data_IF_462280293414
#
_entry.id   IF_462280293414
#
_cell.length_a   1.000
_cell.length_b   1.000
_cell.length_c   1.000
_cell.angle_alpha   90.00
_cell.angle_beta   90.00
_cell.angle_gamma   90.00
#
_symmetry.space_group_name_H-M   'P 1'
#
loop_
_entity.id
_entity.type
_entity.pdbx_description
1 polymer ?
#
# COMPACT_ATOMS: atom_id res chain seq x y z
N UNK A 1 -13.22 1.88 23.93
CA UNK A 1 -11.98 2.76 24.53
C UNK A 1 -11.36 2.56 22.95
N UNK A 2 -11.39 3.95 22.15
CA UNK A 2 -10.33 3.92 20.90
C UNK A 2 -8.77 3.35 21.05
N UNK A 3 -8.20 2.76 20.43
CA UNK A 3 -6.72 2.53 20.42
C UNK A 3 -6.45 3.87 19.76
N UNK A 4 -5.33 4.30 20.78
CA UNK A 4 -4.78 5.38 19.90
C UNK A 4 -3.86 4.83 18.84
N UNK A 5 -4.12 5.45 17.27
CA UNK A 5 -2.81 5.23 16.59
C UNK A 5 -1.65 5.41 16.27
N UNK A 6 -0.60 4.12 16.21
CA UNK A 6 0.64 4.15 16.64
C UNK A 6 1.48 4.42 15.73
N UNK A 7 1.70 6.02 15.91
CA UNK A 7 2.60 6.90 15.18
C UNK A 7 3.70 6.21 14.60
N UNK A 8 4.57 5.92 15.80
CA UNK A 8 5.96 5.32 15.39
C UNK A 8 5.98 3.95 15.01
N UNK A 9 5.35 3.20 15.30
CA UNK A 9 5.23 1.95 14.52
C UNK A 9 4.69 2.39 12.64
N UNK A 10 4.10 3.42 12.67
CA UNK A 10 3.32 3.56 11.27
C UNK A 10 4.51 4.15 10.62
N UNK A 11 5.39 5.18 10.75
CA UNK A 11 5.98 5.76 10.17
C UNK A 11 7.65 4.51 9.97
N UNK A 12 8.16 3.61 10.65
CA UNK A 12 8.65 2.53 10.26
C UNK A 12 8.30 1.91 9.36
N UNK A 13 6.67 1.28 9.39
CA UNK A 13 6.30 0.56 8.50
C UNK A 13 5.75 1.09 7.29
N UNK A 14 5.14 2.21 6.73
CA UNK A 14 6.04 3.58 6.28
C UNK A 14 7.25 3.31 5.30
N UNK A 15 8.31 3.45 5.84
CA UNK A 15 9.49 3.42 5.73
C UNK A 15 10.30 2.38 4.71
N UNK A 16 9.26 1.02 5.62
CA UNK A 16 9.91 -0.63 4.64
C UNK A 16 8.83 -0.31 3.54
N UNK A 17 7.81 0.04 3.32
CA UNK A 17 6.87 0.31 2.12
C UNK A 17 7.09 0.77 0.95
N UNK A 18 7.82 1.87 1.71
CA UNK A 18 8.27 3.28 0.16
C UNK A 18 9.98 2.21 -0.51
N UNK A 19 10.30 1.51 0.84
CA UNK A 19 11.91 1.15 -0.15
C UNK A 19 11.51 -0.07 -0.99
N UNK A 20 10.11 -0.33 -1.09
CA UNK A 20 9.76 -1.28 -2.06
C UNK A 20 9.44 -0.54 -3.38
N UNK A 21 9.72 0.75 -3.66
CA UNK A 21 9.67 1.37 -4.57
C UNK A 21 11.09 1.70 -5.68
N UNK A 22 12.30 1.14 -4.66
CA UNK A 22 13.67 1.39 -4.89
C UNK A 22 13.74 0.09 -6.59
N UNK A 23 12.92 -0.26 -6.82
CA UNK A 23 12.70 -1.35 -8.05
C UNK A 23 12.14 -0.28 -8.92
N UNK A 24 11.35 0.71 -8.77
CA UNK A 24 11.13 1.04 -10.10
C UNK A 24 11.54 2.73 -10.37
N UNK A 25 12.95 2.81 -10.82
CA UNK A 25 13.84 3.33 -11.52
C UNK A 25 14.52 2.27 -11.94
N UNK A 26 13.70 2.99 -13.45
CA UNK A 26 14.83 2.34 -14.85
C UNK A 26 16.04 3.11 -15.05
N UNK A 27 17.04 2.12 -15.32
CA UNK A 27 18.43 2.84 -15.24
C UNK A 27 18.43 4.01 -16.39
N UNK A 28 18.92 5.31 -15.89
CA UNK A 28 18.81 6.14 -16.83
C UNK A 28 19.57 6.39 -18.15
N UNK A 29 20.87 5.59 -17.91
CA UNK A 29 21.55 4.89 -19.31
C UNK A 29 20.43 4.10 -20.34
N UNK A 30 20.22 3.15 -19.68
CA UNK A 30 19.49 1.62 -20.54
C UNK A 30 18.19 2.01 -20.94
N UNK A 31 17.33 2.94 -19.86
CA UNK A 31 16.05 2.89 -19.95
C UNK A 31 15.01 1.40 -19.56
N UNK A 32 16.02 0.44 -19.09
CA UNK A 32 15.75 -0.59 -18.80
C UNK A 32 15.53 -0.88 -17.05
N UNK A 33 14.56 -1.63 -16.28
CA UNK A 33 14.51 -2.11 -15.04
C UNK A 33 15.59 -2.49 -14.39
N UNK A 34 15.92 -2.14 -13.59
CA UNK A 34 16.97 -2.95 -12.49
C UNK A 34 16.99 -4.56 -12.54
N UNK A 35 18.00 -5.42 -12.06
CA UNK A 35 17.69 -6.60 -12.26
C UNK A 35 17.40 -6.76 -10.39
N UNK A 36 16.34 -8.04 -10.02
CA UNK A 36 16.50 -8.13 -8.35
C UNK A 36 17.08 -7.87 -7.39
N UNK A 37 18.42 -8.05 -8.06
CA UNK A 37 19.71 -8.45 -7.08
C UNK A 37 20.21 -6.84 -6.93
N UNK A 38 20.35 -5.91 -7.84
CA UNK A 38 20.02 -4.06 -7.98
C UNK A 38 19.03 -3.87 -6.84
N UNK A 39 17.69 -4.12 -7.11
CA UNK A 39 16.98 -3.61 -6.10
C UNK A 39 17.50 -4.18 -4.98
N UNK A 40 17.75 -5.56 -4.16
CA UNK A 40 17.80 -6.05 -2.92
C UNK A 40 18.97 -4.94 -2.74
N UNK A 41 20.34 -5.09 -3.59
CA UNK A 41 21.21 -4.24 -2.82
C UNK A 41 21.01 -2.93 -2.64
N UNK A 42 19.91 -2.05 -3.53
CA UNK A 42 19.04 -0.86 -2.66
C UNK A 42 18.62 -0.64 -1.36
N UNK A 43 17.40 -1.55 -1.39
CA UNK A 43 17.00 -1.80 -0.09
C UNK A 43 17.56 -1.91 0.75
N UNK A 44 18.59 -3.14 1.17
CA UNK A 44 19.99 -3.12 1.69
C UNK A 44 20.13 -2.05 2.14
N UNK A 45 21.07 -1.30 1.56
CA UNK A 45 21.43 -0.20 1.34
C UNK A 45 21.11 1.02 2.63
N UNK A 46 19.60 1.20 1.98
CA UNK A 46 18.89 1.88 2.74
C UNK A 46 18.78 1.56 4.46
N UNK A 47 18.14 0.32 4.15
CA UNK A 47 18.06 -0.12 5.64
C UNK A 47 19.38 -0.02 6.86
N UNK A 48 20.57 -0.37 6.16
CA UNK A 48 21.89 0.17 6.41
C UNK A 48 22.24 1.91 7.02
N UNK A 49 20.88 2.48 6.50
CA UNK A 49 21.23 4.23 6.87
C UNK A 49 20.35 4.65 7.88
N UNK A 50 20.92 5.02 9.00
CA UNK A 50 20.86 5.70 10.15
C UNK A 50 19.81 7.01 10.22
N UNK A 51 19.81 7.22 8.89
CA UNK A 51 18.94 8.69 8.44
C UNK A 51 17.59 8.26 8.22
N UNK A 52 16.72 7.13 8.34
CA UNK A 52 15.07 6.42 8.24
C UNK A 52 14.76 5.98 9.77
N UNK A 53 13.51 6.14 9.70
CA UNK A 53 12.75 5.71 11.21
C UNK A 53 13.35 4.10 11.35
N UNK A 54 13.32 3.43 10.30
CA UNK A 54 14.18 2.03 10.74
C UNK A 54 15.38 2.02 11.43
N UNK A 55 16.60 3.18 12.02
CA UNK A 55 17.31 3.10 12.57
C UNK A 55 18.28 1.71 12.42
N UNK A 56 19.00 0.96 11.67
CA UNK A 56 19.38 -0.04 11.22
C UNK A 56 19.07 -1.30 11.71
N UNK A 57 18.16 -1.15 12.31
CA UNK A 57 17.70 -2.45 13.06
C UNK A 57 16.78 -3.46 12.38
N UNK A 58 16.43 -3.21 10.67
CA UNK A 58 15.87 -4.03 9.85
C UNK A 58 17.06 -4.53 8.29
N UNK A 59 16.73 -5.97 8.56
CA UNK A 59 17.15 -6.13 7.12
C UNK A 59 16.68 -7.03 6.47
N UNK A 60 16.33 -7.09 4.98
CA UNK A 60 15.96 -7.98 4.16
C UNK A 60 16.48 -9.67 4.52
N UNK A 61 15.59 -9.99 4.53
CA UNK A 61 15.60 -11.44 4.96
C UNK A 61 14.84 -12.77 3.80
N UNK A 62 13.82 -12.06 3.37
CA UNK A 62 13.63 -13.00 2.32
C UNK A 62 13.06 -11.51 0.76
N UNK A 63 13.35 -12.39 -0.18
CA UNK A 63 13.25 -11.65 -1.59
C UNK A 63 14.26 -10.35 -1.93
N UNK A 64 13.75 -9.15 -2.38
CA UNK A 64 12.31 -9.32 -3.06
C UNK A 64 12.48 -9.96 -4.18
N UNK A 65 11.05 -9.87 -4.47
CA UNK A 65 10.32 -10.77 -5.44
C UNK A 65 9.59 -10.15 -6.31
N UNK A 66 9.79 -9.94 -7.11
CA UNK A 66 8.95 -9.36 -8.74
C UNK A 66 7.88 -9.72 -9.32
N UNK A 67 6.58 -10.07 -9.46
CA UNK A 67 5.44 -11.03 -9.91
C UNK A 67 5.87 -10.70 -11.44
N UNK A 68 5.85 -11.42 -12.53
CA UNK A 68 5.61 -11.13 -13.65
C UNK A 68 4.99 -10.53 -14.33
N UNK A 69 3.44 -11.19 -13.77
CA UNK A 69 2.54 -10.88 -14.61
C UNK A 69 1.63 -9.06 -14.35
N UNK A 70 1.86 -8.75 -12.95
CA UNK A 70 1.08 -7.68 -12.34
C UNK A 70 2.30 -6.84 -11.69
N UNK A 71 3.44 -6.86 -12.06
CA UNK A 71 4.52 -5.71 -11.52
C UNK A 71 4.97 -5.44 -9.98
N UNK A 72 3.94 -6.21 -9.22
CA UNK A 72 3.94 -6.57 -7.90
C UNK A 72 5.34 -7.11 -7.13
N UNK A 73 5.66 -6.21 -6.48
CA UNK A 73 7.13 -6.55 -5.46
C UNK A 73 6.79 -6.81 -4.21
N UNK A 74 7.13 -8.01 -3.08
CA UNK A 74 7.06 -8.38 -2.23
C UNK A 74 8.36 -8.36 -1.63
N UNK A 75 8.74 -8.84 -0.01
CA UNK A 75 9.66 -8.62 0.35
C UNK A 75 9.22 -8.91 2.08
N UNK A 76 10.30 -9.66 2.52
CA UNK A 76 10.80 -9.68 4.09
C UNK A 76 11.80 -8.75 4.70
N UNK A 77 11.66 -7.84 5.81
CA UNK A 77 12.41 -7.46 6.56
C UNK A 77 12.79 -7.78 7.65
N UNK A 78 13.38 -8.17 8.69
CA UNK A 78 13.49 -8.58 10.21
C UNK A 78 14.30 -7.87 10.77
N UNK A 79 13.52 -7.67 11.56
CA UNK A 79 14.34 -6.30 12.78
C UNK A 79 15.04 -7.49 13.79
N UNK A 80 16.31 -7.15 13.80
CA UNK A 80 17.39 -7.61 14.24
C UNK A 80 17.28 -7.35 15.73
N UNK A 81 16.71 -6.74 16.18
CA UNK A 81 16.84 -6.09 17.88
C UNK A 81 15.63 -6.86 18.70
N UNK A 82 14.36 -6.68 18.00
CA UNK A 82 13.01 -7.28 18.32
C UNK A 82 12.99 -8.34 17.75
N UNK A 83 13.16 -9.03 16.56
CA UNK A 83 12.83 -10.40 16.07
C UNK A 83 11.70 -10.03 15.19
N UNK A 84 11.10 -9.05 15.71
CA UNK A 84 9.62 -9.10 14.44
C UNK A 84 9.86 -8.57 13.06
N UNK A 85 9.02 -8.94 12.50
CA UNK A 85 8.77 -9.17 11.02
C UNK A 85 8.22 -8.57 10.14
N UNK A 86 8.75 -7.91 8.94
CA UNK A 86 7.54 -7.01 8.08
C UNK A 86 7.52 -7.42 6.68
N UNK A 87 6.45 -8.22 6.60
CA UNK A 87 5.93 -8.05 5.29
C UNK A 87 5.40 -6.72 4.14
N UNK A 88 6.62 -6.64 3.10
CA UNK A 88 6.41 -5.02 2.56
C UNK A 88 5.77 -5.02 1.39
N UNK A 89 4.64 -4.93 0.93
CA UNK A 89 4.25 -4.75 -0.35
C UNK A 89 4.11 -3.78 -0.97
N UNK A 90 4.54 -3.67 -2.62
CA UNK A 90 4.56 -3.00 -3.52
C UNK A 90 3.26 -3.79 -4.34
N UNK A 91 2.14 -2.60 -5.34
CA UNK A 91 1.38 -2.15 -6.06
C UNK A 91 2.39 -2.04 -7.73
N UNK A 92 1.70 -2.07 -8.84
CA UNK A 92 2.56 -1.51 -9.78
C UNK A 92 2.64 0.14 -10.17
N UNK A 93 3.45 0.31 -10.62
CA UNK A 93 4.25 1.63 -11.03
C UNK A 93 4.09 1.91 -12.05
N UNK A 94 3.11 1.83 -13.03
CA UNK A 94 3.12 2.78 -14.01
C UNK A 94 1.98 4.18 -13.49
N UNK A 95 2.62 5.16 -14.20
CA UNK A 95 1.64 6.17 -13.87
C UNK A 95 0.27 6.73 -13.86
N UNK A 96 -0.38 7.45 -13.05
CA UNK A 96 -1.67 7.76 -12.82
C UNK A 96 -2.74 7.52 -14.17
N UNK A 97 -2.44 8.00 -14.84
CA UNK A 97 -3.16 7.92 -16.44
C UNK A 97 -3.31 6.54 -16.84
N UNK A 98 -2.07 5.85 -17.23
CA UNK A 98 -2.07 4.08 -16.91
C UNK A 98 -3.08 3.55 -15.72
N UNK A 99 -3.42 3.99 -14.74
CA UNK A 99 -4.31 3.50 -13.75
C UNK A 99 -5.54 3.62 -13.93
N UNK A 100 -5.85 3.76 -15.22
CA UNK A 100 -7.40 3.57 -15.75
C UNK A 100 -7.88 2.58 -16.07
N UNK A 101 -6.48 1.47 -16.32
CA UNK A 101 -6.34 0.66 -16.41
C UNK A 101 -7.18 -1.03 -15.15
N UNK A 102 -6.37 0.08 -14.25
CA UNK A 102 -6.35 -0.90 -12.91
C UNK A 102 -7.82 -0.77 -12.22
N UNK A 103 -8.64 -0.34 -13.08
CA UNK A 103 -10.23 -0.31 -12.89
C UNK A 103 -10.82 -1.58 -12.68
N UNK A 104 -11.59 -2.21 -11.76
CA UNK A 104 -12.14 -3.38 -11.19
C UNK A 104 -12.90 -3.82 -12.50
N UNK A 105 -12.82 -5.02 -13.47
CA UNK A 105 -13.10 -5.64 -14.02
C UNK A 105 -14.08 -6.68 -13.40
N UNK A 106 -14.13 -6.90 -12.28
CA UNK A 106 -15.66 -7.71 -10.84
C UNK A 106 -14.95 -8.51 -9.83
N UNK A 107 -15.69 -8.61 -9.31
CA UNK A 107 -15.30 -9.23 -7.78
C UNK A 107 -15.53 -10.84 -7.54
N UNK A 108 -14.59 -11.08 -6.99
CA UNK A 108 -13.96 -12.72 -6.45
C UNK A 108 -14.09 -12.82 -4.78
N UNK A 109 -14.99 -14.04 -4.37
CA UNK A 109 -15.37 -14.10 -3.29
C UNK A 109 -13.89 -14.13 -2.52
N UNK A 110 -13.35 -13.36 -1.48
CA UNK A 110 -12.75 -13.83 -0.54
C UNK A 110 -12.49 -15.01 0.36
N UNK A 111 -11.79 -16.43 0.22
CA UNK A 111 -12.24 -16.98 1.14
C UNK A 111 -11.60 -17.57 2.47
N UNK A 112 -11.11 -16.60 2.89
CA UNK A 112 -10.11 -16.86 4.37
C UNK A 112 -11.08 -16.20 5.35
N UNK A 113 -11.33 -17.09 6.25
CA UNK A 113 -11.71 -17.10 7.72
C UNK A 113 -13.43 -16.68 7.69
N UNK A 114 -14.28 -17.72 6.51
CA UNK A 114 -16.03 -17.68 6.22
C UNK A 114 -16.67 -16.66 6.53
N UNK A 115 -16.39 -15.79 5.71
CA UNK A 115 -16.92 -14.22 5.34
C UNK A 115 -18.24 -14.73 4.35
N UNK A 116 -19.31 -14.36 5.16
CA UNK A 116 -20.46 -14.79 4.25
C UNK A 116 -20.64 -13.47 3.26
N UNK A 117 -20.71 -13.17 2.34
CA UNK A 117 -21.09 -12.56 1.21
C UNK A 117 -19.46 -11.43 0.79
N UNK A 118 -18.21 -11.99 1.25
CA UNK A 118 -17.09 -11.25 1.39
C UNK A 118 -16.13 -11.03 0.07
N UNK A 119 -15.92 -9.96 -0.87
CA UNK A 119 -15.67 -10.14 -2.33
C UNK A 119 -15.03 -9.26 -2.11
N UNK A 120 -13.31 -9.48 -2.89
CA UNK A 120 -12.84 -8.30 -3.40
C UNK A 120 -12.29 -7.92 -4.89
N UNK A 121 -11.74 -7.02 -4.98
CA UNK A 121 -11.77 -6.77 -6.79
C UNK A 121 -10.81 -8.13 -7.49
N UNK A 122 -10.77 -8.80 -8.55
CA UNK A 122 -10.52 -9.70 -9.17
C UNK A 122 -9.00 -9.72 -9.24
N UNK A 123 -8.26 -7.99 -9.30
CA UNK A 123 -6.97 -8.04 -9.82
C UNK A 123 -6.37 -7.87 -8.55
N UNK A 124 -6.55 -7.35 -7.40
CA UNK A 124 -5.92 -7.55 -5.88
C UNK A 124 -6.23 -9.13 -5.47
N UNK A 125 -6.94 -9.87 -6.08
CA UNK A 125 -6.74 -11.57 -5.42
C UNK A 125 -6.15 -12.08 -6.52
N UNK A 126 -5.79 -11.65 -7.72
CA UNK A 126 -5.23 -12.47 -8.49
C UNK A 126 -3.39 -12.14 -8.02
N UNK A 127 -2.90 -10.57 -7.80
CA UNK A 127 -1.92 -10.55 -7.46
C UNK A 127 -1.16 -10.92 -6.08
N UNK A 128 -2.66 -11.20 -4.88
CA UNK A 128 -2.34 -11.72 -4.01
C UNK A 128 -1.62 -12.97 -4.01
N UNK A 129 -2.23 -13.58 -4.90
CA UNK A 129 -1.96 -15.48 -5.12
C UNK A 129 -0.55 -15.62 -5.65
N UNK A 130 -0.55 -14.38 -6.81
CA UNK A 130 0.95 -14.74 -7.30
C UNK A 130 1.78 -14.01 -6.45
N UNK A 131 1.87 -13.07 -5.26
CA UNK A 131 2.88 -13.09 -4.29
C UNK A 131 3.01 -13.71 -3.42
N UNK A 132 1.84 -15.15 -3.10
CA UNK A 132 1.89 -16.02 -2.14
C UNK A 132 2.79 -17.11 -2.49
N UNK A 133 2.55 -17.43 -3.81
CA UNK A 133 2.85 -18.07 -4.58
C UNK A 133 4.46 -17.96 -5.37
N UNK A 134 4.71 -16.63 -5.06
CA UNK A 134 6.62 -16.30 -5.01
C UNK A 134 7.33 -16.96 -4.33
N UNK A 135 8.56 -17.06 -5.38
CA UNK A 135 9.61 -18.01 -4.61
C UNK A 135 10.84 -17.00 -4.18
N UNK A 136 11.37 -16.94 -3.35
CA UNK A 136 12.29 -16.36 -3.15
C UNK A 136 13.80 -17.10 -3.43
N UNK A 137 14.59 -15.58 -4.58
CA UNK A 137 15.14 -16.52 -5.51
C UNK A 137 16.71 -17.11 -4.31
N UNK A 138 16.64 -16.62 -2.96
CA UNK A 138 18.53 -17.62 -2.43
C UNK A 138 17.88 -18.40 -1.78
N UNK A 139 16.18 -19.03 -1.24
CA UNK A 139 16.08 -20.11 -0.32
C UNK A 139 15.12 -21.13 -1.39
N UNK A 140 14.72 -20.46 -2.07
CA UNK A 140 13.66 -21.34 -3.07
C UNK A 140 12.02 -21.40 -2.32
N UNK A 141 11.98 -20.54 -1.13
CA UNK A 141 10.80 -21.16 -0.42
C UNK A 141 9.69 -19.83 -0.78
N UNK A 142 8.33 -20.33 -0.73
CA UNK A 142 7.27 -19.68 -1.06
C UNK A 142 7.20 -18.11 0.43
N UNK A 143 6.89 -16.99 0.22
CA UNK A 143 6.54 -16.04 1.36
C UNK A 143 5.51 -16.81 2.46
N UNK A 144 4.94 -17.44 2.51
CA UNK A 144 4.37 -18.17 3.86
C UNK A 144 5.20 -19.50 4.50
N UNK A 145 5.67 -20.09 3.41
CA UNK A 145 6.55 -21.03 4.22
C UNK A 145 7.92 -20.93 4.60
N UNK A 146 8.44 -19.43 4.24
CA UNK A 146 9.23 -18.66 4.96
C UNK A 146 8.99 -18.35 6.49
N UNK A 147 7.63 -17.47 6.43
CA UNK A 147 7.43 -16.81 7.50
C UNK A 147 7.01 -17.91 8.82
N UNK A 148 6.38 -18.69 8.13
CA UNK A 148 6.57 -20.01 9.17
C UNK A 148 7.40 -20.64 9.89
N UNK A 149 8.62 -20.48 8.79
CA UNK A 149 9.47 -21.32 9.66
C UNK A 149 10.54 -20.29 10.52
N UNK A 150 10.70 -18.92 10.19
CA UNK A 150 10.68 -18.23 11.15
C UNK A 150 10.44 -17.86 12.19
N UNK A 151 8.71 -18.12 12.23
CA UNK A 151 8.04 -16.99 13.57
C UNK A 151 8.62 -18.22 14.56
N UNK A 152 8.77 -17.24 15.87
CA UNK A 152 8.80 -17.55 17.39
C UNK A 152 7.26 -17.37 17.75
N UNK A 153 6.60 -18.60 18.73
CA UNK A 153 5.26 -18.28 19.42
C UNK A 153 5.15 -16.79 19.79
N UNK A 154 4.15 -16.14 18.96
CA UNK A 154 3.64 -14.44 20.44
C UNK A 154 4.96 -13.58 19.49
N UNK A 155 5.49 -13.83 18.33
CA UNK A 155 6.02 -12.46 17.35
C UNK A 155 4.67 -12.16 16.85
N UNK A 156 5.21 -10.78 16.53
CA UNK A 156 5.00 -10.15 15.71
C UNK A 156 5.61 -10.21 14.23
N UNK A 157 4.43 -10.10 13.70
CA UNK A 157 4.50 -10.11 11.61
C UNK A 157 3.58 -8.52 11.59
N UNK A 158 4.27 -7.67 11.14
CA UNK A 158 3.55 -6.42 10.09
C UNK A 158 3.50 -6.94 8.94
N UNK A 159 2.11 -6.56 7.97
CA UNK A 159 1.78 -6.50 6.71
C UNK A 159 1.68 -5.02 6.32
N UNK A 160 2.52 -4.44 5.15
CA UNK A 160 2.72 -3.11 4.99
C UNK A 160 3.20 -2.78 3.37
N UNK A 161 2.26 -1.49 3.28
CA UNK A 161 2.13 -1.22 2.05
C UNK A 161 1.84 -0.19 1.49
N UNK A 162 2.36 0.55 0.18
CA UNK A 162 1.50 1.83 0.15
C UNK A 162 1.10 1.51 -1.44
N UNK A 163 -0.20 2.59 -1.99
CA UNK A 163 -1.06 2.38 -2.87
C UNK A 163 -1.86 1.53 -3.31
N UNK A 164 -1.63 0.68 -4.25
CA UNK A 164 -2.32 -0.89 -4.41
C UNK A 164 -1.45 -1.67 -3.72
N UNK A 165 -0.50 -1.74 -3.78
CA UNK A 165 0.35 -2.62 -2.22
C UNK A 165 -0.70 -2.29 -1.02
N UNK A 166 -1.07 -1.37 -0.87
CA UNK A 166 -1.33 -1.07 0.47
C UNK A 166 -3.06 -1.65 0.62
N UNK A 167 -3.45 -1.79 -0.92
CA UNK A 167 -5.10 -2.37 -1.10
C UNK A 167 -4.70 -4.37 -0.40
N UNK A 168 -3.73 -4.64 -1.14
CA UNK A 168 -3.29 -5.95 -0.71
C UNK A 168 -2.84 -6.60 0.83
N UNK A 169 -2.77 -5.48 1.74
CA UNK A 169 -2.38 -5.49 2.59
C UNK A 169 -3.76 -6.52 3.86
N UNK A 170 -4.72 -6.21 4.22
CA UNK A 170 -5.64 -6.59 4.46
C UNK A 170 -5.82 -8.16 4.30
N UNK A 171 -5.67 -8.31 2.90
CA UNK A 171 -5.73 -9.55 2.46
C UNK A 171 -4.73 -10.65 2.88
N UNK A 172 -3.22 -10.39 2.37
CA UNK A 172 -2.17 -10.64 2.37
C UNK A 172 -1.54 -11.05 3.92
N UNK A 173 -2.48 -9.93 4.98
CA UNK A 173 -1.92 -10.62 6.50
C UNK A 173 -3.23 -11.52 6.79
N UNK A 174 -4.59 -11.45 6.10
CA UNK A 174 -5.39 -12.62 6.48
C UNK A 174 -4.68 -14.18 5.67
N UNK A 175 -4.51 -14.25 4.55
CA UNK A 175 -3.69 -15.35 4.02
C UNK A 175 -2.47 -15.81 5.04
N UNK A 176 -1.76 -15.17 5.21
CA UNK A 176 -1.09 -16.00 6.24
C UNK A 176 -1.73 -15.81 7.74
N UNK A 177 -2.75 -15.68 8.61
CA UNK A 177 -3.13 -15.72 9.69
C UNK A 177 -4.20 -16.71 9.45
N UNK A 178 -4.37 -16.77 8.53
CA UNK A 178 -5.58 -18.40 8.23
C UNK A 178 -5.47 -19.17 7.60
N UNK A 179 -4.47 -19.10 6.60
CA UNK A 179 -3.38 -20.28 5.58
C UNK A 179 -4.47 -19.56 4.03
N UNK A 180 -3.85 -20.09 3.05
CA UNK A 180 -4.33 -19.83 2.20
C UNK A 180 -3.73 -21.35 0.63
N UNK A 181 -4.49 -21.22 -0.16
CA UNK A 181 -4.26 -22.67 -1.00
C UNK A 181 -3.75 -23.63 -0.28
N UNK A 182 -4.12 -24.31 0.99
CA UNK A 182 -3.98 -25.75 1.69
C UNK A 182 -2.69 -25.43 2.93
N UNK A 183 -2.15 -24.48 2.50
CA UNK A 183 -1.15 -23.70 3.61
C UNK A 183 -1.37 -23.24 4.63
N UNK A 184 -1.63 -24.15 6.20
CA UNK A 184 -2.04 -23.46 7.02
C UNK A 184 -1.44 -22.13 7.38
N UNK A 185 -2.31 -21.30 8.74
CA UNK A 185 -2.41 -20.31 8.99
C UNK A 185 -0.98 -20.33 9.11
N UNK A 186 -0.80 -18.96 9.74
CA UNK A 186 0.67 -19.05 10.92
C UNK A 186 0.06 -18.07 12.04
N UNK A 187 0.78 -18.81 13.15
CA UNK A 187 0.46 -18.60 14.62
C UNK A 187 1.33 -17.74 15.03
N UNK A 188 0.94 -16.49 14.88
CA UNK A 188 1.70 -14.89 14.85
C UNK A 188 0.58 -14.02 15.29
N UNK A 189 0.98 -12.81 16.32
CA UNK A 189 0.14 -11.60 15.96
C UNK A 189 0.41 -11.04 14.65
N UNK A 190 -0.26 -10.94 13.85
CA UNK A 190 -0.51 -9.68 12.82
C UNK A 190 -0.89 -8.16 13.17
N UNK A 191 -0.32 -7.67 12.20
CA UNK A 191 -0.40 -6.19 12.20
C UNK A 191 -0.63 -5.41 11.14
N UNK A 192 -1.34 -4.84 10.68
CA UNK A 192 -1.14 -3.92 9.25
C UNK A 192 -1.47 -2.98 8.83
N UNK A 193 -0.58 -2.24 8.11
CA UNK A 193 -0.31 -0.44 8.10
C UNK A 193 -0.47 -0.65 6.60
N UNK A 194 -1.99 0.13 5.63
CA UNK A 194 -1.75 0.48 4.43
C UNK A 194 -2.30 1.54 4.52
N UNK A 195 -1.15 2.13 3.77
CA UNK A 195 -0.91 3.48 3.28
C UNK A 195 -1.56 3.85 1.91
N UNK A 196 -2.59 5.25 1.98
CA UNK A 196 -2.87 5.40 0.76
C UNK A 196 -4.02 4.06 -0.08
N UNK A 197 -4.22 3.28 0.48
CA UNK A 197 -5.23 2.19 -0.15
C UNK A 197 -6.20 2.77 -0.41
N UNK A 198 -6.41 2.04 -2.23
CA UNK A 198 -7.59 1.91 -2.48
C UNK A 198 -8.33 1.01 -2.29
N UNK A 199 -9.77 1.40 -2.40
CA UNK A 199 -10.64 0.10 -1.80
C UNK A 199 -10.70 -1.22 -2.25
N UNK A 200 -10.42 -2.21 -1.67
CA UNK A 200 -9.86 -3.65 -2.34
C UNK A 200 -10.84 -4.73 -2.06
N UNK A 201 -12.38 -4.07 -1.80
CA UNK A 201 -13.52 -5.15 -1.33
C UNK A 201 -14.86 -4.27 -1.10
N UNK A 202 -15.87 -5.69 -1.00
CA UNK A 202 -17.31 -4.85 -1.06
C UNK A 202 -17.57 -4.44 0.46
N UNK A 203 -18.74 -3.90 0.85
CA UNK A 203 -18.84 -3.68 2.05
C UNK A 203 -18.75 -4.92 3.08
N UNK A 204 -19.27 -6.24 2.96
CA UNK A 204 -19.15 -7.14 3.73
C UNK A 204 -17.46 -7.44 3.94
N UNK A 205 -16.29 -7.55 3.00
CA UNK A 205 -15.10 -7.32 3.44
C UNK A 205 -15.16 -6.30 4.10
N UNK A 206 -15.16 -5.26 3.68
CA UNK A 206 -14.76 -4.34 4.30
C UNK A 206 -14.95 -3.89 6.14
N UNK A 207 -16.26 -4.49 6.71
CA UNK A 207 -16.65 -4.60 8.15
C UNK A 207 -15.65 -5.95 8.48
N UNK A 208 -15.45 -6.99 7.91
CA UNK A 208 -14.80 -8.34 8.19
C UNK A 208 -13.57 -7.82 8.57
N UNK A 209 -12.89 -7.11 7.47
CA UNK A 209 -11.61 -6.38 7.94
C UNK A 209 -11.50 -5.37 9.17
N UNK A 210 -12.61 -4.63 9.34
CA UNK A 210 -12.71 -3.65 10.86
C UNK A 210 -13.17 -4.79 11.92
N UNK A 211 -13.69 -5.84 11.77
CA UNK A 211 -13.99 -6.96 13.28
C UNK A 211 -12.76 -8.17 13.47
N UNK A 212 -12.49 -8.26 12.32
CA UNK A 212 -11.24 -9.41 12.41
C UNK A 212 -9.74 -9.18 12.13
N UNK A 213 -9.74 -7.88 11.37
CA UNK A 213 -7.51 -7.44 11.07
C UNK A 213 -7.71 -6.73 11.69
N UNK A 214 -6.68 -6.59 13.01
CA UNK A 214 -5.93 -5.09 13.30
C UNK A 214 -4.80 -4.49 11.98
N UNK A 215 -5.55 -3.87 11.32
CA UNK A 215 -5.08 -2.99 10.59
C UNK A 215 -5.21 -1.94 10.02
N UNK A 216 -4.40 -0.72 10.30
CA UNK A 216 -4.26 0.72 10.15
C UNK A 216 -4.07 1.06 8.98
N UNK A 217 -5.24 2.00 8.06
CA UNK A 217 -5.70 2.18 7.02
C UNK A 217 -5.13 4.32 7.06
N UNK A 218 -4.49 4.62 6.60
CA UNK A 218 -3.51 5.59 6.91
C UNK A 218 -3.56 6.49 5.44
N UNK A 219 -4.68 7.60 5.21
CA UNK A 219 -5.65 8.28 4.48
C UNK A 219 -4.91 9.68 4.30
N UNK A 220 -4.21 10.40 3.23
CA UNK A 220 -4.19 11.94 2.97
C UNK A 220 -5.62 12.04 2.48
N UNK A 221 -6.44 13.01 3.25
CA UNK A 221 -7.50 13.57 2.75
C UNK A 221 -7.67 13.99 1.17
N UNK A 222 -6.24 14.66 0.56
CA UNK A 222 -6.19 15.21 -0.69
C UNK A 222 -5.67 13.97 -1.44
N UNK A 223 -5.51 13.18 -0.93
CA UNK A 223 -4.96 11.73 -2.06
C UNK A 223 -6.52 10.87 -2.73
N UNK A 224 -6.29 11.08 -3.77
CA UNK A 224 -7.97 10.98 -4.86
C UNK A 224 -7.53 9.10 -4.52
N UNK A 225 -6.36 8.29 -4.41
CA UNK A 225 -6.25 7.19 -4.67
C UNK A 225 -7.08 6.43 -3.93
N UNK A 226 -7.09 6.62 -2.01
CA UNK A 226 -8.31 6.40 -1.33
C UNK A 226 -9.52 6.18 -1.86
N UNK A 227 -10.50 7.18 -2.93
CA UNK A 227 -11.40 7.58 -3.07
C UNK A 227 -11.57 6.35 -4.32
N UNK A 228 -10.81 5.55 -5.10
CA UNK A 228 -10.93 4.74 -5.67
C UNK A 228 -11.47 3.24 -4.60
N UNK A 229 -12.27 2.51 -5.00
CA UNK A 229 -13.36 2.76 -5.79
C UNK A 229 -15.14 3.16 -5.23
N UNK A 230 -14.80 3.74 -3.80
CA UNK A 230 -16.56 3.88 -2.94
C UNK A 230 -16.60 5.10 -3.17
N UNK A 231 -16.02 6.08 -3.43
CA UNK A 231 -16.09 7.57 -3.91
C UNK A 231 -15.24 8.16 -4.79
N UNK A 232 -15.29 7.63 -5.23
CA UNK A 232 -14.71 8.28 -7.01
C UNK A 232 -15.15 9.35 -7.15
N UNK A 233 -16.37 9.83 -7.14
CA UNK A 233 -16.77 10.48 -7.38
C UNK A 233 -16.76 11.67 -6.47
N UNK A 234 -16.00 11.81 -4.96
CA UNK A 234 -15.89 12.65 -4.24
C UNK A 234 -14.49 14.12 -4.84
N UNK A 235 -13.81 13.34 -6.08
CA UNK A 235 -12.98 13.94 -7.23
C UNK A 235 -13.39 15.70 -7.20
N UNK A 236 -14.52 15.03 -8.07
CA UNK A 236 -15.98 16.35 -8.72
C UNK A 236 -16.49 16.78 -7.41
N UNK A 237 -17.37 16.18 -6.96
CA UNK A 237 -18.11 16.85 -5.84
C UNK A 237 -17.03 17.61 -4.91
N UNK A 238 -16.21 17.28 -4.11
CA UNK A 238 -15.34 17.89 -3.25
C UNK A 238 -14.04 18.51 -3.57
N UNK A 239 -13.57 18.37 -4.93
CA UNK A 239 -12.91 19.44 -5.66
C UNK A 239 -11.48 18.84 -4.82
N UNK A 240 -10.93 17.13 -5.28
CA UNK A 240 -9.86 16.39 -4.28
C UNK A 240 -9.10 16.42 -5.80
N UNK A 241 -7.40 16.78 -5.83
CA UNK A 241 -6.80 17.05 -4.92
C UNK A 241 -6.68 18.70 -4.71
N UNK A 242 -8.24 19.41 -5.55
CA UNK A 242 -7.86 20.68 -5.34
C UNK A 242 -8.87 20.74 -6.74
N UNK A 243 -8.97 22.70 -6.82
CA UNK A 243 -10.10 23.05 -7.94
C UNK A 243 -9.70 22.16 -9.02
N UNK A 244 -10.95 21.82 -10.05
CA UNK A 244 -10.80 21.18 -10.68
C UNK A 244 -10.29 22.58 -12.11
N UNK A 245 -9.69 22.61 -13.00
CA UNK A 245 -9.03 23.75 -13.99
C UNK A 245 -10.79 24.02 -14.51
N UNK A 246 -10.82 25.19 -15.20
CA UNK A 246 -11.65 25.59 -15.94
C UNK A 246 -11.30 25.04 -17.52
N UNK A 247 -12.07 25.18 -18.85
CA UNK A 247 -11.95 24.34 -19.51
C UNK A 247 -12.08 23.22 -20.34
N UNK A 248 -11.35 22.79 -21.35
CA UNK A 248 -10.86 21.47 -22.13
C UNK A 248 -10.39 20.57 -21.11
N UNK A 249 -9.77 20.57 -20.44
CA UNK A 249 -8.78 19.99 -19.23
C UNK A 249 -9.89 19.82 -18.28
N UNK A 250 -10.36 20.40 -17.27
CA UNK A 250 -11.47 20.21 -16.44
C UNK A 250 -12.73 18.82 -16.99
N UNK A 251 -12.74 19.80 -18.34
CA UNK A 251 -13.98 18.66 -18.76
C UNK A 251 -13.57 17.36 -19.01
N UNK A 252 -12.29 16.92 -19.58
CA UNK A 252 -11.80 15.62 -19.47
C UNK A 252 -11.62 15.15 -18.28
N UNK A 253 -11.22 15.81 -17.12
CA UNK A 253 -11.30 15.40 -16.50
C UNK A 253 -12.44 14.43 -15.59
N UNK A 254 -13.21 15.74 -15.69
CA UNK A 254 -14.74 15.03 -15.04
C UNK A 254 -15.42 14.24 -15.80
N UNK A 255 -14.93 14.22 -17.21
CA UNK A 255 -14.95 12.76 -17.94
C UNK A 255 -14.71 11.42 -17.55
N UNK A 256 -13.34 11.50 -17.31
CA UNK A 256 -12.31 10.52 -17.00
C UNK A 256 -13.07 10.06 -15.24
N UNK A 257 -13.18 11.01 -14.85
CA UNK A 257 -13.44 10.58 -13.51
C UNK A 257 -15.44 9.80 -13.22
N UNK A 258 -15.83 10.26 -14.24
CA UNK A 258 -17.21 9.80 -14.35
C UNK A 258 -17.36 8.63 -15.03
N UNK A 259 -16.44 8.09 -15.92
CA UNK A 259 -16.81 6.83 -16.68
C UNK A 259 -15.71 6.19 -15.83
N UNK A 260 -14.94 6.28 -14.71
CA UNK A 260 -14.21 5.21 -13.88
C UNK A 260 -15.31 4.80 -13.01
N UNK A 261 -16.07 5.64 -12.17
CA UNK A 261 -17.22 6.16 -11.13
C UNK A 261 -17.81 4.67 -12.12
N UNK A 262 -18.21 4.82 -13.08
CA UNK A 262 -19.38 4.14 -13.84
C UNK A 262 -18.61 2.50 -13.76
N UNK A 263 -17.49 2.36 -14.66
CA UNK A 263 -16.91 1.11 -14.65
C UNK A 263 -17.33 0.23 -13.27
N UNK A 264 -16.31 1.24 -11.93
CA UNK A 264 -16.55 0.44 -10.37
C UNK A 264 -17.67 0.09 -10.55
N UNK A 265 -18.93 0.56 -10.79
CA UNK A 265 -20.44 1.08 -10.64
C UNK A 265 -20.86 -1.07 -10.94
N UNK A 266 -20.45 -0.40 -11.97
CA UNK A 266 -20.09 -2.14 -13.51
C UNK A 266 -20.13 -3.94 -12.65
N UNK A 267 -18.84 -3.55 -11.89
CA UNK A 267 -17.95 -4.39 -11.28
C UNK A 267 -18.72 -4.84 -9.71
N UNK A 268 -18.87 -3.84 -8.98
CA UNK A 268 -19.29 -4.30 -7.62
C UNK A 268 -20.29 -3.00 -6.69
N UNK A 269 -20.11 -2.98 -5.73
CA UNK A 269 -20.20 -2.29 -4.38
C UNK A 269 -19.04 -2.27 -3.76
N UNK A 270 -18.59 -1.04 -2.88
CA UNK A 270 -17.38 -1.36 -2.92
C UNK A 270 -16.95 -0.14 -1.45
N UNK A 271 -16.60 -0.44 -0.40
CA UNK A 271 -16.50 0.25 0.81
C UNK A 271 -14.74 -0.02 1.39
N UNK A 272 -14.57 1.16 1.88
CA UNK A 272 -13.15 1.22 2.56
C UNK A 272 -13.53 0.75 4.44
N UNK A 273 -12.44 0.30 4.59
CA UNK A 273 -12.45 -0.50 6.39
C UNK A 273 -12.16 0.72 6.96
N UNK A 274 -13.39 0.33 8.22
CA UNK A 274 -13.48 1.87 8.88
C UNK A 274 -12.29 2.12 10.10
N UNK A 275 -11.13 1.48 10.21
CA UNK A 275 -9.99 1.46 11.37
C UNK A 275 -8.80 2.53 10.45
N UNK A 276 -9.38 3.56 10.32
CA UNK A 276 -8.63 4.72 9.52
C UNK A 276 -8.16 5.68 10.40
N UNK A 277 -6.48 6.68 9.94
CA UNK A 277 -5.91 6.94 10.61
C UNK A 277 -5.98 8.41 9.87
N UNK A 278 -6.44 9.85 9.75
CA UNK A 278 -6.17 10.40 8.64
C UNK A 278 -5.08 11.65 8.90
N UNK A 279 -4.34 11.91 7.97
CA UNK A 279 -3.29 12.84 8.15
C UNK A 279 -3.97 14.43 8.16
N UNK A 280 -2.79 14.70 8.30
CA UNK A 280 -2.85 16.80 7.84
C UNK A 280 -3.39 16.70 6.36
N UNK A 281 -4.55 17.90 5.65
CA UNK A 281 -4.51 18.23 4.97
C UNK A 281 -3.45 19.19 4.10
N UNK A 282 -2.51 19.10 3.54
CA UNK A 282 -1.32 20.07 3.02
C UNK A 282 -1.39 20.11 1.66
N UNK A 283 -2.36 21.57 1.27
CA UNK A 283 -2.58 21.70 -0.42
C UNK A 283 -1.07 21.80 -1.43
N UNK A 284 -0.90 21.68 -2.47
CA UNK A 284 0.20 21.97 -3.67
C UNK A 284 -0.81 22.76 -4.69
N UNK A 285 -0.59 23.99 -3.91
CA UNK A 285 -1.29 25.22 -4.84
C UNK A 285 -0.64 25.45 -6.22
N UNK A 286 0.54 25.35 -5.98
CA UNK A 286 1.73 25.78 -7.13
C UNK A 286 1.89 24.67 -7.80
N UNK A 287 0.95 23.41 -8.18
CA UNK A 287 0.78 22.06 -8.68
C UNK A 287 0.20 22.28 -9.52
N UNK A 288 -0.06 22.22 -11.35
CA UNK A 288 -1.43 21.53 -11.64
C UNK A 288 -1.81 20.11 -11.23
N UNK A 289 -2.95 19.99 -11.38
CA UNK A 289 -4.38 19.24 -11.32
C UNK A 289 -3.38 17.53 -11.34
N UNK A 290 -3.16 17.21 -12.14
CA UNK A 290 -2.40 16.29 -11.96
C UNK A 290 -0.83 16.09 -11.38
N UNK A 291 -0.38 17.23 -11.61
CA UNK A 291 0.94 17.25 -10.51
C UNK A 291 0.50 16.83 -9.23
N UNK A 292 -0.66 17.84 -8.67
CA UNK A 292 -1.23 17.54 -7.30
C UNK A 292 -1.11 15.61 -6.44
N UNK A 293 -2.03 15.10 -7.79
CA UNK A 293 -2.30 13.75 -7.85
C UNK A 293 -1.36 13.03 -7.21
N UNK A 294 0.07 12.75 -8.24
CA UNK A 294 1.66 12.30 -8.17
C UNK A 294 2.17 12.87 -6.64
N UNK A 295 1.72 14.41 -6.21
CA UNK A 295 2.37 15.07 -4.70
C UNK A 295 2.17 14.12 -3.41
N UNK A 296 0.53 14.13 -4.46
CA UNK A 296 -0.81 13.84 -2.89
C UNK A 296 -0.59 12.54 -2.42
N UNK A 297 -0.08 11.46 -3.32
CA UNK A 297 0.21 9.77 -3.18
C UNK A 297 0.85 9.91 -3.33
N UNK A 298 2.56 10.65 -3.10
CA UNK A 298 3.58 10.43 -3.20
C UNK A 298 4.04 9.57 -2.11
N UNK A 299 4.68 7.87 -1.58
CA UNK A 299 5.26 7.87 -0.20
C UNK A 299 6.15 8.92 0.42
N UNK A 300 6.53 9.79 -0.10
CA UNK A 300 7.58 10.86 0.70
C UNK A 300 6.51 12.42 1.11
N UNK A 301 5.28 12.22 0.56
CA UNK A 301 4.61 12.99 1.17
C UNK A 301 3.86 12.11 2.18
N UNK A 302 3.79 10.76 1.90
CA UNK A 302 3.02 10.01 2.95
C UNK A 302 3.86 10.09 4.25
N UNK A 303 5.19 9.96 3.86
CA UNK A 303 6.16 10.20 4.95
C UNK A 303 6.48 10.89 5.85
N UNK A 304 6.51 12.52 4.79
CA UNK A 304 6.08 13.55 5.78
C UNK A 304 4.95 14.02 6.51
N UNK A 305 3.78 13.72 6.09
CA UNK A 305 2.81 13.94 6.61
C UNK A 305 2.57 13.21 8.29
N UNK A 306 3.61 12.16 8.60
CA UNK A 306 3.56 11.17 9.29
C UNK A 306 4.83 11.60 10.53
N UNK A 307 5.50 12.88 9.92
CA UNK A 307 6.81 13.74 10.22
C UNK A 307 8.43 12.55 10.81
N UNK A 308 7.98 11.41 9.24
CA UNK A 308 9.44 10.15 9.55
C UNK A 308 10.30 11.05 8.46
N UNK A 309 11.15 10.77 8.24
CA UNK A 309 12.52 11.14 7.27
C UNK A 309 11.41 10.35 5.90
N UNK A 310 11.79 10.88 4.73
CA UNK A 310 11.67 10.93 3.57
C UNK A 310 12.50 9.92 3.22
N UNK A 311 12.22 9.16 1.90
CA UNK A 311 13.57 8.52 1.31
C UNK A 311 14.05 8.70 0.50
N UNK A 312 15.33 8.61 0.28
CA UNK A 312 16.79 9.38 -0.91
C UNK A 312 16.74 8.10 -1.74
N UNK A 313 16.98 8.89 -3.51
CA UNK A 313 17.10 7.89 -4.74
C UNK A 313 16.29 6.66 -5.00
N UNK A 314 14.49 7.25 -4.88
CA UNK A 314 13.56 6.46 -5.25
C UNK A 314 12.98 6.95 -6.86
N UNK A 315 12.28 6.79 -7.48
CA UNK A 315 11.83 7.15 -8.79
C UNK A 315 10.80 8.25 -8.57
N UNK A 316 10.39 8.10 -7.36
CA UNK A 316 9.06 8.93 -6.92
C UNK A 316 9.37 10.46 -6.38
N UNK A 317 10.86 10.79 -5.88
CA UNK A 317 11.55 11.97 -5.48
C UNK A 317 11.07 12.44 -4.41
N UNK A 318 11.33 13.70 -3.99
CA UNK A 318 11.28 14.17 -2.65
C UNK A 318 10.12 14.34 -3.14
N UNK A 319 9.32 14.53 -1.31
CA UNK A 319 7.81 14.98 -1.58
C UNK A 319 7.67 16.88 -1.62
N UNK A 320 7.22 17.02 -2.63
CA UNK A 320 6.72 18.51 -2.75
C UNK A 320 5.86 19.80 -1.69
N UNK A 321 5.97 18.56 -0.46
CA UNK A 321 4.95 19.30 0.91
C UNK A 321 6.45 19.98 1.15
N UNK A 322 6.12 20.96 2.27
CA UNK A 322 6.81 22.08 2.87
C UNK A 322 6.34 22.50 3.97
N UNK A 323 7.02 23.16 4.98
CA UNK A 323 6.30 23.26 6.33
C UNK A 323 6.41 22.62 7.32
N UNK A 324 5.64 22.87 8.41
CA UNK A 324 5.87 22.52 9.59
C UNK A 324 4.52 21.43 9.80
N UNK A 325 4.69 20.38 10.23
CA UNK A 325 3.53 19.24 10.19
C UNK A 325 3.22 18.93 11.25
N UNK A 326 1.80 18.89 11.28
CA UNK A 326 0.82 18.22 12.73
C UNK A 326 0.72 16.81 12.61
N UNK A 327 0.96 15.78 14.07
CA UNK A 327 0.93 14.53 13.84
C UNK A 327 -0.74 13.85 13.06
N UNK A 328 -0.69 12.77 12.51
CA UNK A 328 -2.06 12.40 12.00
C UNK A 328 -3.08 12.18 13.06
N UNK A 329 -4.33 12.69 13.06
CA UNK A 329 -5.27 12.27 13.98
C UNK A 329 -5.87 11.16 13.53
N UNK A 330 -6.67 10.39 14.67
CA UNK A 330 -7.38 9.34 14.50
C UNK A 330 -8.76 10.20 14.06
N UNK A 331 -9.59 10.20 12.87
CA UNK A 331 -10.83 9.61 13.05
C UNK A 331 -11.36 8.60 13.26
N UNK A 332 -11.97 8.38 14.45
CA UNK A 332 -12.85 7.73 15.47
C UNK A 332 -14.02 7.95 14.49
N UNK A 333 -14.81 6.88 13.65
CA UNK A 333 -16.07 6.62 13.31
C UNK A 333 -17.31 7.12 13.80
#
# INVERSE_FOLDING_TARGET
MTNPFPLSQAQVQLTLAALAYAADTKDSKTGEYPPMSVVKARITGQLNSNEYCANHTWTVVWGPVQTSLTDNLVYVALNTVSGELAVNLRGTTTQFLSRLEDLPSGQITFPTGNTTGAAVSAEFHNALSEMLDAKDPDTGLTLQAYVAGQITQGQTVYVNGHSQGAALVPMMQAALQNGWNSIPGIAATFKGFAFAPPTSGNPAFATWVADTVDCWFVINPLDIVPLGYDAIMDIITKTIPGPIPDGWEGYAIKKLVNYAAYIASLAGTWAQPSQQALTQSVPLPDLHFFEQIGGQHNHNSYLHLLGAKQITNDASGASPMSGTITPPYVTVP
#
